data_IF_703019021120
#
_entry.id   IF_703019021120
#
_cell.length_a   1.000
_cell.length_b   1.000
_cell.length_c   1.000
_cell.angle_alpha   90.00
_cell.angle_beta   90.00
_cell.angle_gamma   90.00
#
_symmetry.space_group_name_H-M   'P 1'
#
loop_
_entity.id
_entity.type
_entity.pdbx_description
1 polymer ?
2 polymer ?
3 non-polymer ?
4 water ?
#
loop_
_entity_poly.entity_id
_entity_poly.type
_entity_poly.pdbx_seq_one_letter_code
_entity_poly.pdbx_strand_id
1 'polydeoxyribonucleotide' '(DT)(DC)(DG)(DG)(DC)(DA)(DA)(DT)(DT)(DG)(DC)(DC)(DG)(DA)' ?
#
# COMPACT_ATOMS: atom_id res chain seq x y z
N UNK C 3 4.65 -9.55 -13.33
CA UNK C 3 3.96 -9.25 -12.07
C UNK C 3 4.55 -9.97 -10.84
N UNK C 4 4.81 -9.28 -9.71
CA UNK C 4 5.19 -9.96 -8.46
C UNK C 4 3.87 -10.16 -7.68
N UNK C 5 2.78 -9.81 -8.35
CA UNK C 5 1.44 -10.02 -7.81
C UNK C 5 0.75 -11.05 -8.66
N UNK C 6 0.34 -12.08 -7.99
CA UNK C 6 -0.32 -13.15 -8.63
C UNK C 6 -1.10 -13.71 -7.49
N UNK C 7 -2.41 -13.74 -7.61
CA UNK C 7 -3.35 -14.14 -6.58
C UNK C 7 -3.26 -15.54 -5.95
N UNK C 8 -3.52 -15.60 -4.66
CA UNK C 8 -3.45 -16.85 -3.93
C UNK C 8 -3.92 -18.03 -4.70
N UNK C 9 -4.90 -17.81 -5.58
CA UNK C 9 -5.41 -18.91 -6.41
C UNK C 9 -4.33 -19.33 -7.37
N UNK C 10 -4.25 -18.46 -8.34
CA UNK C 10 -3.31 -18.64 -9.40
C UNK C 10 -1.98 -19.27 -8.98
N UNK C 11 -1.28 -18.70 -8.01
CA UNK C 11 -0.02 -19.29 -7.60
C UNK C 11 -0.22 -20.79 -7.37
N UNK C 12 -1.24 -21.12 -6.61
CA UNK C 12 -1.54 -22.49 -6.25
C UNK C 12 -1.61 -23.40 -7.45
N UNK C 13 -2.54 -23.05 -8.31
CA UNK C 13 -2.82 -23.72 -9.58
C UNK C 13 -1.59 -23.62 -10.42
N UNK C 14 -0.86 -22.57 -10.14
CA UNK C 14 0.29 -22.27 -10.92
C UNK C 14 -0.11 -21.86 -12.32
N UNK C 15 -0.97 -20.87 -12.51
CA UNK C 15 -1.47 -20.47 -13.82
C UNK C 15 -1.28 -18.96 -14.02
N UNK C 16 -1.40 -18.29 -15.16
CA UNK C 16 -0.98 -16.88 -15.19
C UNK C 16 -1.88 -15.72 -14.81
N UNK C 17 -1.92 -15.41 -13.53
CA UNK C 17 -2.65 -14.30 -12.94
C UNK C 17 -2.82 -12.98 -13.69
N UNK C 18 -4.08 -12.70 -13.99
CA UNK C 18 -4.51 -11.58 -14.82
C UNK C 18 -4.83 -10.26 -14.19
N UNK C 19 -3.74 -9.62 -13.68
CA UNK C 19 -3.49 -8.34 -12.97
C UNK C 19 -4.47 -7.19 -13.01
N UNK C 20 -5.74 -7.45 -12.85
CA UNK C 20 -6.64 -6.36 -12.91
C UNK C 20 -7.39 -6.25 -11.62
N UNK C 21 -8.07 -5.13 -11.39
CA UNK C 21 -8.85 -4.97 -10.16
C UNK C 21 -10.31 -4.73 -10.52
N UNK C 22 -11.27 -5.19 -9.71
CA UNK C 22 -11.07 -5.84 -8.44
C UNK C 22 -10.88 -7.33 -8.56
N UNK C 23 -10.45 -7.82 -9.70
CA UNK C 23 -10.22 -9.24 -9.82
C UNK C 23 -9.44 -9.60 -11.06
N UNK C 24 -8.62 -10.66 -10.93
CA UNK C 24 -7.87 -11.19 -12.05
C UNK C 24 -8.81 -12.09 -12.78
N UNK C 25 -8.62 -12.08 -14.08
CA UNK C 25 -9.45 -12.82 -15.00
C UNK C 25 -9.99 -14.18 -14.63
N UNK C 26 -9.11 -15.09 -14.31
CA UNK C 26 -9.63 -16.39 -13.96
C UNK C 26 -10.59 -16.36 -12.77
N UNK C 27 -10.15 -15.75 -11.67
CA UNK C 27 -10.89 -15.65 -10.43
C UNK C 27 -12.35 -15.34 -10.67
N UNK C 28 -12.50 -14.30 -11.49
CA UNK C 28 -13.78 -13.82 -11.98
C UNK C 28 -14.61 -14.96 -12.52
N UNK C 29 -14.14 -15.42 -13.69
CA UNK C 29 -14.77 -16.48 -14.45
C UNK C 29 -14.97 -17.64 -13.54
N UNK C 30 -13.87 -18.21 -13.09
CA UNK C 30 -14.01 -19.27 -12.15
C UNK C 30 -14.93 -18.85 -10.99
N UNK C 31 -15.28 -17.53 -10.89
CA UNK C 31 -16.28 -16.87 -9.99
C UNK C 31 -15.85 -16.42 -8.60
N UNK C 32 -14.68 -16.84 -8.21
CA UNK C 32 -14.15 -16.66 -6.88
C UNK C 32 -13.64 -15.27 -6.44
N UNK C 33 -13.39 -15.16 -5.11
CA UNK C 33 -12.77 -14.01 -4.48
C UNK C 33 -11.26 -14.04 -4.76
N UNK C 34 -10.77 -12.91 -5.29
CA UNK C 34 -9.39 -12.64 -5.71
C UNK C 34 -8.57 -11.95 -4.63
N UNK C 35 -7.78 -12.79 -4.00
CA UNK C 35 -7.06 -12.33 -2.87
C UNK C 35 -5.55 -12.42 -3.02
N UNK C 36 -4.91 -11.29 -2.76
CA UNK C 36 -3.47 -11.17 -2.88
C UNK C 36 -2.75 -11.34 -1.55
N UNK C 37 -1.68 -12.08 -1.52
CA UNK C 37 -0.96 -12.22 -0.29
C UNK C 37 -0.02 -11.05 -0.19
N UNK C 38 -0.30 -9.98 0.58
CA UNK C 38 0.56 -8.79 0.76
C UNK C 38 2.00 -9.13 1.10
N UNK C 39 2.92 -8.77 0.22
CA UNK C 39 4.35 -9.03 0.38
C UNK C 39 4.86 -8.70 1.77
N UNK C 40 4.95 -7.39 2.13
CA UNK C 40 5.45 -6.99 3.43
C UNK C 40 4.71 -7.72 4.53
N UNK C 41 3.53 -7.21 4.91
CA UNK C 41 2.77 -7.73 6.03
C UNK C 41 2.53 -9.19 5.98
N UNK C 42 2.68 -9.75 4.80
CA UNK C 42 2.36 -11.15 4.62
C UNK C 42 0.87 -11.48 4.70
N UNK C 43 -0.02 -10.51 4.71
CA UNK C 43 -1.39 -10.94 4.89
C UNK C 43 -2.32 -11.09 3.68
N UNK C 44 -3.46 -11.71 3.88
CA UNK C 44 -4.31 -11.76 2.74
C UNK C 44 -4.85 -10.37 2.47
N UNK C 45 -5.17 -10.05 1.22
CA UNK C 45 -5.76 -8.78 0.79
C UNK C 45 -6.65 -9.00 -0.43
N UNK C 46 -7.93 -9.08 -0.23
CA UNK C 46 -8.79 -9.19 -1.37
C UNK C 46 -8.57 -7.96 -2.23
N UNK C 47 -8.24 -8.17 -3.50
CA UNK C 47 -7.91 -7.13 -4.45
C UNK C 47 -8.96 -6.06 -4.63
N UNK C 48 -10.18 -6.47 -4.35
CA UNK C 48 -11.32 -5.61 -4.44
C UNK C 48 -11.28 -4.60 -3.28
N UNK C 49 -10.94 -5.13 -2.08
CA UNK C 49 -10.85 -4.36 -0.86
C UNK C 49 -9.98 -3.19 -1.13
N UNK C 50 -8.95 -3.46 -1.90
CA UNK C 50 -8.11 -2.38 -2.38
C UNK C 50 -8.90 -1.58 -3.39
N UNK C 51 -9.73 -2.27 -4.19
CA UNK C 51 -10.47 -1.55 -5.21
C UNK C 51 -11.19 -0.42 -4.57
N UNK C 52 -11.99 -0.81 -3.62
CA UNK C 52 -12.86 0.17 -3.01
C UNK C 52 -12.13 1.18 -2.17
N UNK C 53 -11.18 0.66 -1.49
CA UNK C 53 -10.41 1.53 -0.71
C UNK C 53 -9.80 2.53 -1.66
N UNK C 54 -9.56 2.13 -2.88
CA UNK C 54 -9.00 3.17 -3.71
C UNK C 54 -10.04 4.17 -4.05
N UNK C 55 -11.23 3.67 -4.21
CA UNK C 55 -12.31 4.54 -4.59
C UNK C 55 -12.49 5.62 -3.52
N UNK C 56 -12.52 5.15 -2.30
CA UNK C 56 -12.62 6.02 -1.17
C UNK C 56 -11.60 7.16 -1.13
N UNK C 57 -10.39 6.96 -1.66
CA UNK C 57 -9.54 8.15 -1.68
C UNK C 57 -10.23 9.04 -2.68
N UNK C 58 -10.77 8.40 -3.68
CA UNK C 58 -11.26 9.18 -4.78
C UNK C 58 -12.29 10.22 -4.40
N UNK C 59 -13.23 9.69 -3.64
CA UNK C 59 -14.26 10.54 -3.17
C UNK C 59 -13.62 11.63 -2.38
N UNK C 60 -12.83 11.14 -1.44
CA UNK C 60 -12.15 11.98 -0.48
C UNK C 60 -11.37 13.09 -1.13
N UNK C 61 -10.84 12.81 -2.29
CA UNK C 61 -10.05 13.80 -2.96
C UNK C 61 -10.91 14.82 -3.66
N UNK C 62 -12.10 14.39 -4.12
CA UNK C 62 -12.98 15.36 -4.74
C UNK C 62 -13.32 16.26 -3.59
N UNK C 63 -14.03 15.70 -2.64
CA UNK C 63 -14.47 16.42 -1.46
C UNK C 63 -13.51 17.45 -0.88
N UNK C 64 -12.40 16.98 -0.34
CA UNK C 64 -11.40 17.77 0.34
C UNK C 64 -10.75 18.82 -0.55
N UNK C 65 -10.95 18.61 -1.84
CA UNK C 65 -10.42 19.49 -2.86
C UNK C 65 -11.40 20.63 -3.02
N UNK C 66 -12.68 20.22 -3.14
CA UNK C 66 -13.83 21.11 -3.19
C UNK C 66 -13.63 22.10 -2.03
N UNK C 67 -13.61 21.59 -0.80
CA UNK C 67 -13.48 22.47 0.34
C UNK C 67 -12.25 23.30 0.34
N UNK C 68 -11.48 23.20 -0.72
CA UNK C 68 -10.28 23.98 -0.77
C UNK C 68 -9.02 23.32 -0.22
N UNK C 69 -8.83 21.98 -0.49
CA UNK C 69 -7.64 21.12 -0.14
C UNK C 69 -7.16 20.17 -1.31
N UNK C 70 -6.03 19.37 -1.22
CA UNK C 70 -5.43 18.43 -2.25
C UNK C 70 -4.70 17.18 -1.71
N UNK C 71 -3.29 17.14 -1.72
CA UNK C 71 -2.24 16.26 -1.09
C UNK C 71 -1.79 16.31 0.41
N UNK C 72 -2.19 15.26 1.18
CA UNK C 72 -1.96 15.11 2.62
C UNK C 72 -0.68 14.48 3.27
N UNK C 73 -0.27 15.03 4.41
CA UNK C 73 0.81 14.43 5.19
C UNK C 73 0.27 13.10 5.74
N UNK C 74 1.08 12.01 5.81
CA UNK C 74 0.63 10.67 6.23
C UNK C 74 1.18 9.90 7.48
N UNK C 75 1.94 8.82 7.28
CA UNK C 75 2.53 7.92 8.27
C UNK C 75 3.27 6.72 7.62
N UNK C 76 2.64 5.75 6.96
CA UNK C 76 3.41 4.80 6.19
C UNK C 76 3.88 5.63 4.96
N UNK C 77 4.77 5.24 4.05
CA UNK C 77 5.01 6.25 3.03
C UNK C 77 5.65 5.75 1.75
N UNK C 78 5.64 6.61 0.71
CA UNK C 78 5.98 6.37 -0.69
C UNK C 78 7.39 6.58 -1.26
N UNK C 79 7.95 7.79 -1.24
CA UNK C 79 9.31 7.92 -1.76
C UNK C 79 10.41 7.88 -0.70
N UNK C 80 11.64 7.55 -1.12
CA UNK C 80 12.77 7.53 -0.20
C UNK C 80 13.03 8.93 0.34
N UNK C 81 12.10 9.85 0.01
CA UNK C 81 12.15 11.26 0.37
C UNK C 81 11.00 11.67 1.27
N UNK C 82 10.14 10.78 1.80
CA UNK C 82 9.19 11.34 2.77
C UNK C 82 9.89 11.18 4.10
N UNK C 83 9.21 11.43 5.23
CA UNK C 83 9.80 11.25 6.57
C UNK C 83 9.42 9.82 7.01
N UNK C 84 9.96 9.21 8.07
CA UNK C 84 9.58 7.81 8.37
C UNK C 84 8.47 7.52 9.37
N UNK C 85 8.14 6.23 9.60
CA UNK C 85 7.11 5.88 10.58
C UNK C 85 7.65 5.94 11.99
N UNK C 86 6.82 6.09 13.13
CA UNK C 86 7.13 5.86 14.58
C UNK C 86 5.88 5.41 15.43
N UNK C 87 5.85 4.14 15.96
CA UNK C 87 4.73 3.50 16.70
C UNK C 87 3.83 4.48 17.42
N UNK C 88 2.50 4.31 17.37
CA UNK C 88 1.63 5.30 18.02
C UNK C 88 1.51 6.68 17.28
N UNK C 89 2.57 7.48 17.45
CA UNK C 89 2.83 8.91 17.26
C UNK C 89 2.90 9.81 16.02
N UNK C 90 2.93 9.46 14.73
CA UNK C 90 3.09 10.52 13.70
C UNK C 90 4.34 11.37 13.90
N UNK D 3 12.12 -11.92 4.84
CA UNK D 3 12.70 -12.28 3.55
C UNK D 3 11.84 -12.16 2.24
N UNK D 4 10.50 -12.00 2.37
CA UNK D 4 9.57 -11.94 1.25
C UNK D 4 9.72 -10.74 0.36
N UNK D 5 10.13 -9.64 0.94
CA UNK D 5 10.40 -8.44 0.22
C UNK D 5 11.20 -7.44 0.98
N UNK D 6 12.39 -7.28 0.46
CA UNK D 6 13.34 -6.41 1.04
C UNK D 6 13.27 -5.04 0.36
N UNK D 7 13.44 -3.98 1.19
CA UNK D 7 13.31 -2.55 0.87
C UNK D 7 14.27 -1.97 -0.13
N UNK D 8 13.99 -0.71 -0.51
CA UNK D 8 14.78 0.10 -1.43
C UNK D 8 16.14 0.04 -0.89
N UNK D 9 16.40 0.84 0.13
CA UNK D 9 17.70 0.75 0.75
C UNK D 9 18.31 -0.64 0.86
N UNK D 10 17.84 -1.61 1.63
CA UNK D 10 18.58 -2.87 1.54
C UNK D 10 18.80 -3.48 0.16
N UNK D 11 17.82 -3.46 -0.71
CA UNK D 11 18.06 -4.12 -1.98
C UNK D 11 19.21 -3.48 -2.71
N UNK D 12 19.24 -2.18 -2.64
CA UNK D 12 20.35 -1.59 -3.32
C UNK D 12 21.61 -1.77 -2.52
N UNK D 13 21.53 -1.77 -1.21
CA UNK D 13 22.73 -1.94 -0.44
C UNK D 13 23.24 -3.38 -0.57
N UNK D 14 22.36 -4.22 -1.07
CA UNK D 14 22.65 -5.62 -1.26
C UNK D 14 22.96 -6.29 0.06
N UNK D 15 22.09 -6.13 1.04
CA UNK D 15 22.34 -6.58 2.36
C UNK D 15 21.11 -7.06 3.09
N UNK D 16 21.23 -7.96 4.01
CA UNK D 16 20.01 -8.57 4.48
C UNK D 16 18.94 -7.70 5.08
N UNK D 17 17.67 -7.82 4.64
CA UNK D 17 16.56 -7.00 5.16
C UNK D 17 15.57 -7.64 6.11
N UNK D 18 15.67 -7.23 7.35
CA UNK D 18 14.83 -7.81 8.33
C UNK D 18 13.35 -7.69 8.15
N UNK D 19 12.85 -7.22 7.03
CA UNK D 19 11.40 -7.29 6.86
C UNK D 19 10.41 -6.98 8.00
N UNK D 20 10.39 -5.72 8.46
CA UNK D 20 9.45 -5.38 9.47
C UNK D 20 8.54 -4.24 9.16
N UNK D 21 7.34 -4.37 9.71
CA UNK D 21 6.30 -3.43 9.50
C UNK D 21 6.13 -2.39 10.55
N UNK D 22 6.10 -1.16 10.10
CA UNK D 22 6.10 -0.77 8.73
C UNK D 22 7.39 -0.27 8.14
N UNK D 23 8.54 -0.55 8.71
CA UNK D 23 9.77 -0.02 8.09
C UNK D 23 10.78 -0.79 8.88
N UNK D 24 11.46 -1.70 8.21
CA UNK D 24 12.41 -2.61 8.79
C UNK D 24 13.45 -1.93 9.68
N UNK D 25 13.78 -2.56 10.82
CA UNK D 25 14.76 -2.03 11.77
C UNK D 25 15.98 -1.37 11.20
N UNK D 26 16.57 -1.96 10.18
CA UNK D 26 17.76 -1.34 9.68
C UNK D 26 17.47 0.12 9.39
N UNK D 27 16.53 0.40 8.49
CA UNK D 27 16.09 1.78 8.21
C UNK D 27 15.49 2.52 9.42
N UNK D 28 14.89 1.80 10.36
CA UNK D 28 14.31 2.45 11.52
C UNK D 28 15.41 3.06 12.30
N UNK D 29 16.34 2.20 12.64
CA UNK D 29 17.48 2.59 13.40
C UNK D 29 17.99 3.90 12.83
N UNK D 30 18.45 3.84 11.65
CA UNK D 30 18.95 5.04 11.09
C UNK D 30 17.90 6.12 10.83
N UNK D 31 16.61 5.87 10.94
CA UNK D 31 15.67 6.94 10.61
C UNK D 31 15.65 7.43 9.17
N UNK D 32 15.85 6.55 8.22
CA UNK D 32 15.75 6.89 6.83
C UNK D 32 14.42 6.23 6.45
N UNK D 33 13.50 6.98 5.81
CA UNK D 33 12.14 6.48 5.63
C UNK D 33 12.25 5.12 5.07
N UNK D 34 11.42 4.17 5.44
CA UNK D 34 11.66 2.91 4.78
C UNK D 34 10.58 2.57 3.78
N UNK D 35 10.93 2.44 2.48
CA UNK D 35 9.95 2.18 1.43
C UNK D 35 10.29 1.06 0.49
N UNK D 36 9.31 0.55 -0.17
CA UNK D 36 9.65 -0.51 -1.05
C UNK D 36 9.95 0.01 -2.43
N UNK D 37 10.28 -0.86 -3.36
CA UNK D 37 10.62 -0.32 -4.65
C UNK D 37 10.04 -1.12 -5.78
N UNK D 38 9.33 -0.43 -6.70
CA UNK D 38 8.63 -0.97 -7.86
C UNK D 38 9.55 -1.39 -8.98
N UNK D 39 9.72 -2.73 -9.12
CA UNK D 39 10.67 -3.32 -10.05
C UNK D 39 10.39 -2.95 -11.52
N UNK D 40 9.11 -2.88 -11.83
CA UNK D 40 8.63 -2.49 -13.15
C UNK D 40 8.91 -1.02 -13.49
N UNK D 41 8.44 -0.08 -12.65
CA UNK D 41 8.57 1.39 -12.86
C UNK D 41 9.90 1.97 -12.45
N UNK D 42 10.45 1.36 -11.40
CA UNK D 42 11.67 1.79 -10.74
C UNK D 42 11.41 2.89 -9.68
N UNK D 43 10.15 3.33 -9.54
CA UNK D 43 9.74 4.41 -8.64
C UNK D 43 9.72 4.03 -7.16
N UNK D 44 9.89 4.94 -6.20
CA UNK D 44 9.85 4.48 -4.85
C UNK D 44 8.44 4.17 -4.54
N UNK D 45 8.09 3.31 -3.56
CA UNK D 45 6.68 2.90 -3.32
C UNK D 45 6.55 2.14 -2.03
N UNK D 46 5.52 2.29 -1.25
CA UNK D 46 5.44 1.94 0.11
C UNK D 46 5.42 0.50 0.33
N UNK D 47 6.14 0.12 1.38
CA UNK D 47 6.22 -1.24 1.80
C UNK D 47 4.79 -1.83 1.80
N UNK D 48 3.72 -1.03 1.99
CA UNK D 48 2.42 -1.67 1.89
C UNK D 48 1.22 -0.85 1.42
N UNK D 49 0.84 -1.04 0.16
CA UNK D 49 -0.33 -0.41 -0.39
C UNK D 49 -1.53 -0.35 0.53
N UNK D 50 -2.17 -1.44 0.92
CA UNK D 50 -3.33 -1.21 1.77
C UNK D 50 -2.94 -0.52 3.00
N UNK D 51 -1.82 -0.90 3.52
CA UNK D 51 -1.51 -0.13 4.66
C UNK D 51 -1.41 1.33 4.30
N UNK D 52 -1.06 1.67 3.09
CA UNK D 52 -0.93 3.09 2.79
C UNK D 52 -2.26 3.72 2.53
N UNK D 53 -3.10 2.90 2.05
CA UNK D 53 -4.34 3.48 1.75
C UNK D 53 -5.06 3.72 3.06
N UNK D 54 -5.24 2.65 3.81
CA UNK D 54 -5.90 2.77 5.07
C UNK D 54 -5.36 3.95 5.83
N UNK D 55 -4.08 4.23 5.66
CA UNK D 55 -3.53 5.38 6.36
C UNK D 55 -3.93 6.67 5.73
N UNK D 56 -3.90 6.65 4.43
CA UNK D 56 -4.20 7.85 3.75
C UNK D 56 -5.60 8.34 4.08
N UNK D 57 -6.61 7.51 3.80
CA UNK D 57 -7.97 7.91 4.09
C UNK D 57 -8.11 8.36 5.51
N UNK D 58 -7.41 7.78 6.46
CA UNK D 58 -7.72 8.21 7.80
C UNK D 58 -7.51 9.70 7.92
N UNK D 59 -6.32 10.11 7.60
CA UNK D 59 -5.96 11.48 7.62
C UNK D 59 -6.88 12.31 6.73
N UNK D 60 -7.19 11.81 5.54
CA UNK D 60 -8.15 12.50 4.71
C UNK D 60 -9.42 12.70 5.55
N UNK D 61 -9.89 11.64 6.19
CA UNK D 61 -11.09 11.78 6.97
C UNK D 61 -10.99 12.81 8.06
N UNK D 62 -9.97 12.69 8.87
CA UNK D 62 -9.85 13.64 9.93
C UNK D 62 -9.89 15.04 9.44
N UNK D 63 -9.24 15.28 8.34
CA UNK D 63 -9.25 16.62 7.85
C UNK D 63 -10.66 16.96 7.44
N UNK D 64 -11.27 16.06 6.72
CA UNK D 64 -12.61 16.38 6.32
C UNK D 64 -13.49 16.73 7.52
N UNK D 65 -13.43 15.94 8.59
CA UNK D 65 -14.17 16.23 9.79
C UNK D 65 -13.93 17.68 10.21
N UNK D 66 -12.69 18.11 10.51
CA UNK D 66 -12.50 19.53 10.80
C UNK D 66 -13.05 20.51 9.79
N UNK D 67 -13.53 20.03 8.65
CA UNK D 67 -14.10 20.96 7.70
C UNK D 67 -15.58 20.74 7.66
N UNK D 68 -16.07 19.91 8.57
CA UNK D 68 -17.50 19.62 8.73
C UNK D 68 -18.15 18.34 8.16
N UNK D 69 -17.50 17.66 7.20
CA UNK D 69 -18.04 16.55 6.42
C UNK D 69 -18.09 15.11 6.95
N UNK D 70 -17.90 14.11 6.06
CA UNK D 70 -17.97 12.71 6.50
C UNK D 70 -17.50 11.62 5.53
N UNK D 71 -18.33 10.55 5.57
CA UNK D 71 -18.44 9.39 4.67
C UNK D 71 -19.38 9.77 3.48
N UNK D 72 -18.65 10.52 2.55
CA UNK D 72 -19.26 11.20 1.34
C UNK D 72 -19.95 10.48 0.12
X LIG E 1 -7.48 -14.04 -8.70
X LIG F 1 -4.96 -14.58 -10.40
X LIG G 1 13.80 -0.54 5.39
X LIG H 1 15.37 -3.06 4.83
#
# INVERSE_FOLDING_TARGET
>C
MKSRTACKRCRLKKIKCDQEFPSCKRCAKLEVPCVSLDPATGKDVPRSYVFFLEDRLAVMMRVLKEYGVDPTKIRGNIPATSDDEPFDLKKYSSVS
>D
MKSRTACKRCRLKKIKCDQEFPSCKRCAKLEVPCVSLDPATGKDVPRSYVFFLEDRLAVMMRVLKEYGVDPTKIRGNIPATSDDEPFDLKKYSSVS
>E hetero
1 ZN ZN
>F hetero
1 ZN ZN
>G hetero
1 ZN ZN
>H hetero
1 ZN ZN
#
